data_IF_761662738051
#
_entry.id   IF_761662738051
#
_cell.length_a   1.000
_cell.length_b   1.000
_cell.length_c   1.000
_cell.angle_alpha   90.00
_cell.angle_beta   90.00
_cell.angle_gamma   90.00
#
_symmetry.space_group_name_H-M   'P 1'
#
loop_
_entity.id
_entity.type
_entity.pdbx_description
1 polymer ?
#
# COMPACT_ATOMS: atom_id res chain seq x y z
N UNK A 1 20.95 -13.94 -4.19
CA UNK A 1 21.12 -14.95 -3.89
C UNK A 1 20.64 -16.04 -4.90
N UNK A 2 20.06 -16.12 -5.29
CA UNK A 2 19.89 -16.66 -6.36
C UNK A 2 21.09 -17.50 -7.67
N UNK A 3 21.59 -15.66 -8.31
CA UNK A 3 22.41 -16.38 -8.93
C UNK A 3 23.95 -17.20 -8.08
N UNK A 4 23.89 -17.35 -6.99
CA UNK A 4 25.14 -17.39 -6.26
C UNK A 4 24.92 -19.03 -5.83
N UNK A 5 23.31 -19.60 -5.74
CA UNK A 5 23.17 -20.84 -5.61
C UNK A 5 22.66 -21.95 -6.67
N UNK A 6 22.11 -21.17 -8.02
CA UNK A 6 21.97 -22.16 -9.33
C UNK A 6 22.85 -22.71 -9.87
N UNK A 7 24.76 -21.84 -10.06
CA UNK A 7 25.29 -23.05 -10.89
C UNK A 7 25.55 -24.46 -9.84
N UNK A 8 25.44 -24.18 -8.32
CA UNK A 8 26.07 -25.54 -7.15
C UNK A 8 24.70 -26.66 -7.43
N UNK A 9 23.15 -26.07 -7.65
CA UNK A 9 22.17 -27.23 -7.81
C UNK A 9 22.78 -27.69 -9.12
N UNK A 10 22.77 -26.75 -10.16
CA UNK A 10 22.73 -27.16 -11.62
C UNK A 10 24.07 -28.55 -11.57
N UNK A 11 25.23 -27.85 -11.44
CA UNK A 11 26.70 -28.86 -11.20
C UNK A 11 26.21 -29.92 -10.03
N UNK A 12 25.40 -29.87 -8.64
CA UNK A 12 25.13 -31.53 -8.22
C UNK A 12 24.12 -32.05 -9.11
N UNK A 13 23.11 -31.64 -9.79
CA UNK A 13 22.32 -32.20 -10.39
C UNK A 13 23.19 -32.99 -11.80
N UNK A 14 23.33 -32.49 -12.21
CA UNK A 14 24.81 -32.80 -13.50
C UNK A 14 25.72 -34.28 -12.73
N UNK A 15 26.32 -34.01 -11.57
CA UNK A 15 26.89 -34.50 -11.17
C UNK A 15 26.37 -36.24 -10.89
N UNK A 16 25.13 -36.15 -10.87
CA UNK A 16 24.58 -37.42 -10.00
C UNK A 16 25.13 -38.24 -11.92
N UNK A 17 24.03 -37.61 -13.22
CA UNK A 17 24.59 -37.98 -14.48
C UNK A 17 25.75 -39.08 -14.66
N UNK A 18 26.71 -38.01 -14.64
CA UNK A 18 28.17 -38.29 -14.32
C UNK A 18 28.02 -39.74 -14.01
N UNK A 19 28.13 -39.76 -12.26
CA UNK A 19 28.04 -40.77 -11.52
C UNK A 19 27.46 -42.16 -12.19
N UNK A 20 26.25 -41.64 -12.47
CA UNK A 20 25.73 -42.91 -13.34
C UNK A 20 26.52 -43.35 -14.51
N UNK A 21 27.08 -42.34 -14.96
CA UNK A 21 27.86 -42.77 -16.71
C UNK A 21 29.15 -43.47 -16.17
N UNK A 22 29.34 -43.48 -14.83
CA UNK A 22 30.85 -44.20 -14.94
C UNK A 22 30.81 -45.59 -14.01
N UNK A 23 29.84 -44.75 -13.10
CA UNK A 23 29.19 -46.58 -12.06
C UNK A 23 28.78 -47.33 -12.97
N UNK A 24 27.77 -46.91 -13.55
CA UNK A 24 26.57 -47.59 -14.08
C UNK A 24 27.58 -48.04 -15.08
N UNK A 25 28.21 -47.74 -16.06
CA UNK A 25 28.92 -47.87 -17.12
C UNK A 25 29.68 -49.23 -16.91
N UNK A 26 30.93 -49.15 -15.81
CA UNK A 26 31.56 -49.78 -14.95
C UNK A 26 30.60 -51.35 -14.80
N UNK A 27 29.49 -50.99 -13.89
CA UNK A 27 28.85 -52.53 -13.82
C UNK A 27 28.53 -53.22 -15.04
N UNK A 28 28.34 -52.50 -16.06
CA UNK A 28 27.05 -52.90 -17.27
C UNK A 28 28.63 -53.58 -17.68
N UNK A 29 29.99 -53.39 -18.09
CA UNK A 29 31.11 -53.57 -18.60
C UNK A 29 31.64 -55.14 -17.47
N UNK A 30 31.31 -55.18 -16.51
CA UNK A 30 31.55 -56.41 -15.49
C UNK A 30 30.55 -57.60 -16.12
N UNK A 31 29.26 -57.26 -16.47
CA UNK A 31 27.88 -57.98 -17.21
C UNK A 31 27.48 -58.13 -15.87
N UNK A 32 27.40 -57.67 -14.36
CA UNK A 32 26.48 -57.43 -13.40
C UNK A 32 25.25 -56.59 -13.72
N UNK A 33 25.22 -56.32 -14.79
CA UNK A 33 23.63 -55.69 -14.90
C UNK A 33 23.78 -55.24 -16.37
N UNK A 34 22.15 -55.62 -16.71
CA UNK A 34 22.02 -55.45 -18.08
C UNK A 34 22.07 -54.56 -18.73
N UNK A 35 22.00 -54.22 -20.09
CA UNK A 35 21.48 -52.82 -20.87
C UNK A 35 20.27 -52.26 -20.48
N UNK A 36 19.39 -53.15 -19.94
CA UNK A 36 17.72 -52.93 -19.91
C UNK A 36 17.93 -52.19 -18.58
N UNK A 37 18.60 -52.36 -17.54
CA UNK A 37 18.63 -52.00 -16.01
C UNK A 37 19.43 -50.83 -16.10
N UNK A 38 21.06 -50.41 -17.22
CA UNK A 38 21.39 -49.45 -17.26
C UNK A 38 20.45 -48.26 -17.35
N UNK A 39 19.45 -48.78 -18.57
CA UNK A 39 18.68 -47.82 -19.31
C UNK A 39 17.48 -47.04 -18.30
N UNK A 40 16.99 -47.80 -17.66
CA UNK A 40 15.85 -48.27 -16.69
C UNK A 40 15.92 -47.19 -15.03
N UNK A 41 17.80 -46.88 -14.69
CA UNK A 41 18.02 -46.55 -13.84
C UNK A 41 18.67 -44.99 -14.17
N UNK A 42 19.05 -44.58 -15.65
CA UNK A 42 19.09 -43.82 -16.09
C UNK A 42 17.76 -43.05 -16.09
N UNK A 43 16.86 -43.18 -16.58
CA UNK A 43 15.31 -42.65 -16.38
C UNK A 43 15.29 -42.52 -15.28
N UNK A 44 15.28 -42.66 -14.24
CA UNK A 44 14.49 -42.71 -12.58
C UNK A 44 15.86 -41.64 -12.44
N UNK A 45 17.26 -41.74 -12.44
CA UNK A 45 17.91 -40.35 -12.07
C UNK A 45 17.55 -39.43 -12.92
N UNK A 46 16.82 -38.93 -14.04
CA UNK A 46 16.10 -37.85 -14.93
C UNK A 46 15.10 -37.80 -13.98
N UNK A 47 14.40 -38.51 -13.69
CA UNK A 47 13.36 -38.11 -12.60
C UNK A 47 13.18 -37.29 -11.52
N UNK A 48 14.59 -37.75 -10.48
CA UNK A 48 15.19 -37.41 -9.36
C UNK A 48 15.41 -36.11 -9.96
N UNK A 49 16.30 -36.04 -10.78
CA UNK A 49 17.12 -34.33 -11.37
C UNK A 49 16.23 -33.37 -11.51
N UNK A 50 15.31 -33.74 -12.07
CA UNK A 50 14.34 -32.37 -12.47
C UNK A 50 13.34 -31.84 -10.97
N UNK A 51 13.28 -32.76 -10.35
CA UNK A 51 12.59 -31.78 -9.10
C UNK A 51 13.51 -31.19 -8.22
N UNK A 52 14.38 -31.68 -8.17
CA UNK A 52 15.40 -31.20 -7.40
C UNK A 52 16.01 -30.04 -7.84
N UNK A 53 16.00 -29.54 -9.28
CA UNK A 53 16.61 -28.80 -10.27
C UNK A 53 15.50 -27.61 -9.93
N UNK A 54 13.99 -27.97 -9.83
CA UNK A 54 12.87 -26.99 -9.42
C UNK A 54 13.14 -26.55 -7.97
N UNK A 55 13.25 -27.41 -7.30
CA UNK A 55 13.19 -27.05 -5.41
C UNK A 55 13.79 -25.31 -5.62
N UNK A 56 15.11 -24.94 -6.32
CA UNK A 56 15.44 -23.83 -6.38
C UNK A 56 14.57 -22.52 -6.52
N UNK A 57 13.69 -22.69 -8.43
CA UNK A 57 12.34 -22.70 -8.49
C UNK A 57 11.23 -21.59 -7.45
N UNK A 58 11.34 -23.11 -6.72
CA UNK A 58 9.39 -22.99 -5.82
C UNK A 58 10.37 -22.02 -4.66
N UNK A 59 11.63 -22.36 -3.95
CA UNK A 59 11.27 -21.74 -3.07
C UNK A 59 11.48 -19.76 -2.76
N UNK A 60 12.42 -19.51 -4.18
CA UNK A 60 11.93 -18.44 -4.64
C UNK A 60 10.68 -17.74 -4.74
N UNK A 61 9.78 -18.47 -5.42
CA UNK A 61 8.66 -18.18 -5.67
C UNK A 61 7.56 -17.99 -4.37
N UNK A 62 8.28 -19.30 -3.48
CA UNK A 62 7.53 -18.95 -2.05
C UNK A 62 7.71 -17.65 -1.31
N UNK A 63 9.05 -17.26 -1.66
CA UNK A 63 9.30 -15.92 -1.03
C UNK A 63 8.88 -14.82 -1.72
N UNK A 64 8.71 -15.24 -3.02
CA UNK A 64 7.71 -13.54 -3.73
C UNK A 64 6.58 -13.56 -3.23
N UNK A 65 5.80 -15.13 -3.40
CA UNK A 65 4.70 -14.86 -2.59
C UNK A 65 4.20 -14.37 -1.38
N UNK A 66 4.97 -14.66 -0.53
CA UNK A 66 5.15 -14.56 0.86
C UNK A 66 5.67 -12.54 1.20
N UNK A 67 6.46 -12.48 0.01
CA UNK A 67 6.71 -10.61 0.32
C UNK A 67 5.61 -9.59 -0.19
N UNK A 68 4.90 -10.14 -1.31
CA UNK A 68 3.73 -9.86 -1.78
C UNK A 68 2.30 -10.28 -1.01
N UNK A 69 1.52 -11.14 -0.26
CA UNK A 69 0.88 -11.74 0.56
C UNK A 69 1.40 -10.15 1.56
N UNK A 70 2.56 -10.34 2.43
CA UNK A 70 2.37 -9.07 3.53
C UNK A 70 2.17 -8.28 2.99
N UNK A 71 2.61 -7.55 1.91
CA UNK A 71 1.96 -6.22 1.25
C UNK A 71 0.62 -6.38 1.32
N UNK A 72 0.16 -7.01 1.33
CA UNK A 72 -1.50 -7.12 0.53
C UNK A 72 -2.40 -7.38 2.49
N UNK A 73 -1.63 -8.01 2.88
CA UNK A 73 -2.03 -8.38 4.37
C UNK A 73 -1.90 -6.85 5.15
N UNK A 74 -0.65 -5.84 5.10
CA UNK A 74 -0.66 -4.73 5.20
C UNK A 74 -1.82 -3.62 4.99
N UNK A 75 -2.30 -3.57 3.75
CA UNK A 75 -3.20 -3.18 3.53
C UNK A 75 -4.45 -3.61 3.88
N UNK A 76 -4.80 -4.72 3.97
CA UNK A 76 -5.99 -5.49 4.22
C UNK A 76 -6.45 -5.05 5.73
N UNK A 77 -4.96 -5.12 6.59
CA UNK A 77 -5.45 -4.52 8.23
C UNK A 77 -5.36 -3.68 8.14
N UNK A 78 -4.96 -3.04 7.57
CA UNK A 78 -4.71 -1.62 7.94
C UNK A 78 -6.05 -0.63 8.29
N UNK A 79 -5.81 -0.43 9.66
CA UNK A 79 -6.60 0.58 10.08
C UNK A 79 -6.66 2.11 10.05
N UNK A 80 -7.90 2.96 9.87
CA UNK A 80 -7.45 4.32 9.70
C UNK A 80 -8.24 4.69 10.88
N UNK A 81 -6.72 5.77 10.81
CA UNK A 81 -6.50 6.96 12.28
C UNK A 81 -7.37 7.36 12.56
N UNK A 82 -7.86 8.21 11.33
CA UNK A 82 -8.92 8.93 12.12
C UNK A 82 -10.54 8.22 11.68
N UNK A 83 -11.31 8.02 12.91
CA UNK A 83 -12.32 7.70 12.10
C UNK A 83 -13.80 8.57 13.02
N UNK A 84 -14.38 8.43 12.54
CA UNK A 84 -16.37 9.32 13.69
C UNK A 84 -15.75 8.91 14.66
N UNK A 85 -15.60 9.51 15.90
CA UNK A 85 -16.21 9.51 17.42
C UNK A 85 -17.28 8.72 17.68
N UNK A 86 -17.44 8.17 18.92
CA UNK A 86 -18.96 7.53 19.00
C UNK A 86 -20.07 8.72 19.47
N UNK A 87 -19.41 9.89 20.09
CA UNK A 87 -20.43 11.27 19.74
C UNK A 87 -20.32 12.37 19.07
N UNK A 88 -19.88 11.85 17.54
CA UNK A 88 -19.99 12.43 16.25
C UNK A 88 -21.50 13.16 16.10
N UNK A 89 -22.02 13.83 16.44
CA UNK A 89 -23.15 14.57 15.97
C UNK A 89 -23.68 14.41 14.78
N UNK A 90 -24.61 13.57 14.18
CA UNK A 90 -25.19 13.79 12.55
C UNK A 90 -25.97 14.92 11.84
N UNK A 91 -25.06 15.81 11.45
CA UNK A 91 -25.78 17.39 10.91
C UNK A 91 -25.90 17.16 9.51
N UNK A 92 -26.93 16.34 9.33
CA UNK A 92 -27.40 16.83 7.43
C UNK A 92 -27.45 18.26 7.05
N UNK A 93 -27.50 19.27 7.79
CA UNK A 93 -27.60 20.63 7.72
C UNK A 93 -26.26 20.78 6.67
N UNK A 94 -26.61 21.80 5.70
CA UNK A 94 -25.70 22.23 4.62
C UNK A 94 -24.21 23.39 5.44
N UNK A 95 -23.48 23.48 5.16
CA UNK A 95 -22.35 23.96 6.29
C UNK A 95 -22.67 25.61 5.25
N UNK A 96 -22.32 26.49 6.70
CA UNK A 96 -22.50 27.81 5.94
C UNK A 96 -21.11 28.35 5.73
N UNK A 97 -19.84 27.76 5.89
CA UNK A 97 -18.43 27.34 6.21
C UNK A 97 -17.80 28.73 7.07
N UNK A 98 -18.15 28.63 8.27
CA UNK A 98 -17.62 29.88 9.26
C UNK A 98 -16.22 28.70 9.30
N UNK A 99 -14.89 29.11 9.18
CA UNK A 99 -13.71 28.17 9.78
C UNK A 99 -13.18 29.47 10.89
N UNK A 100 -12.99 28.59 12.18
CA UNK A 100 -12.29 29.20 13.58
C UNK A 100 -10.85 27.86 13.39
N UNK A 101 -9.43 28.41 13.93
CA UNK A 101 -8.47 27.87 14.89
C UNK A 101 -8.73 28.35 15.94
N UNK A 102 -8.54 27.41 16.99
CA UNK A 102 -8.25 28.03 18.35
C UNK A 102 -6.89 27.27 19.19
N UNK A 103 -6.46 28.16 18.94
CA UNK A 103 -5.09 27.68 19.93
C UNK A 103 -4.34 26.37 19.33
N UNK A 104 -4.27 26.03 18.18
CA UNK A 104 -4.32 24.87 17.45
C UNK A 104 -2.32 24.66 16.88
N UNK A 105 -1.88 23.30 17.79
CA UNK A 105 -0.97 23.06 17.14
C UNK A 105 -0.70 21.41 16.85
N UNK A 106 -0.21 21.65 15.58
CA UNK A 106 -0.13 20.17 14.96
C UNK A 106 1.37 19.96 14.76
N UNK A 107 1.15 18.21 14.96
CA UNK A 107 3.30 18.02 14.72
C UNK A 107 2.78 16.14 13.88
N UNK A 108 3.59 16.29 13.09
CA UNK A 108 4.17 15.39 12.30
C UNK A 108 5.30 14.37 12.97
N UNK A 109 5.02 13.58 14.55
CA UNK A 109 5.45 12.93 15.43
C UNK A 109 6.12 13.64 16.02
N UNK A 110 7.66 13.80 16.37
CA UNK A 110 7.97 15.29 17.36
C UNK A 110 8.50 16.48 16.65
N UNK A 111 8.16 16.46 15.64
CA UNK A 111 8.27 18.13 14.39
C UNK A 111 6.76 18.57 14.47
N UNK A 112 6.88 20.20 15.49
CA UNK A 112 5.75 21.00 15.08
C UNK A 112 5.59 21.99 14.10
N UNK A 113 4.75 21.46 13.40
CA UNK A 113 4.37 22.07 12.10
C UNK A 113 3.68 23.35 11.96
N UNK A 114 2.75 23.22 12.82
CA UNK A 114 1.46 24.49 13.97
C UNK A 114 1.69 24.36 14.85
N UNK A 115 2.11 25.99 15.24
CA UNK A 115 2.23 26.06 16.90
C UNK A 115 1.40 27.22 17.14
N UNK A 116 0.60 27.30 17.83
CA UNK A 116 -0.83 28.02 18.77
C UNK A 116 -1.31 28.66 17.57
N UNK A 117 -1.95 28.25 16.45
CA UNK A 117 -2.40 29.26 15.79
C UNK A 117 -3.64 29.45 15.83
N UNK A 118 -4.11 31.11 15.59
CA UNK A 118 -5.18 31.45 16.19
C UNK A 118 -5.66 31.91 14.85
N UNK A 119 -7.45 31.99 14.54
CA UNK A 119 -7.84 32.91 13.42
C UNK A 119 -8.97 32.25 12.91
N UNK A 120 -10.02 33.04 12.86
CA UNK A 120 -11.00 33.01 11.86
C UNK A 120 -11.64 33.35 10.78
N UNK A 121 -12.70 32.52 10.18
CA UNK A 121 -12.62 33.44 8.97
C UNK A 121 -14.14 32.79 8.55
N UNK A 122 -15.08 33.99 8.17
CA UNK A 122 -16.50 33.88 8.01
C UNK A 122 -16.52 33.18 6.66
N UNK A 123 -18.03 32.61 6.53
CA UNK A 123 -18.69 32.05 5.46
C UNK A 123 -18.44 33.22 4.08
N UNK A 124 -18.30 33.47 2.98
CA UNK A 124 -18.16 33.57 2.03
C UNK A 124 -16.78 34.70 1.68
N UNK A 125 -15.70 34.44 2.67
CA UNK A 125 -14.41 35.22 2.55
C UNK A 125 -13.89 34.09 1.31
N UNK A 126 -12.90 35.05 1.09
CA UNK A 126 -11.55 34.39 0.31
C UNK A 126 -10.54 34.46 1.07
N UNK A 127 -9.95 33.56 1.49
CA UNK A 127 -8.15 33.90 2.43
C UNK A 127 -7.00 33.55 1.63
N UNK A 128 -6.23 33.99 1.41
CA UNK A 128 -4.85 33.48 0.72
C UNK A 128 -3.91 33.16 2.18
N UNK A 129 -3.27 32.21 2.30
CA UNK A 129 -2.42 31.37 3.29
C UNK A 129 -0.85 31.89 2.48
N UNK A 130 0.00 32.41 3.37
CA UNK A 130 1.17 32.52 2.62
C UNK A 130 2.20 32.38 3.19
N UNK A 131 3.44 32.15 3.02
CA UNK A 131 4.47 31.82 3.72
C UNK A 131 5.36 30.72 2.95
N UNK A 132 6.66 30.67 3.15
CA UNK A 132 7.68 29.69 2.08
C UNK A 132 7.61 28.32 2.70
N UNK A 133 7.83 27.97 1.43
CA UNK A 133 7.75 26.03 1.51
C UNK A 133 8.01 25.07 2.76
N UNK A 134 7.50 24.47 3.32
CA UNK A 134 7.44 23.80 4.24
C UNK A 134 6.85 24.79 5.64
N UNK A 135 6.44 25.68 5.74
CA UNK A 135 5.89 26.52 6.55
C UNK A 135 4.69 25.78 7.31
N UNK A 136 3.69 24.85 6.52
CA UNK A 136 2.65 24.14 7.33
C UNK A 136 1.55 24.95 6.59
N UNK A 137 1.44 25.31 5.69
CA UNK A 137 -0.09 25.68 5.00
C UNK A 137 -0.72 24.95 4.20
N UNK A 138 -0.17 23.36 3.64
CA UNK A 138 -1.14 22.71 3.27
C UNK A 138 -1.40 21.53 4.83
N UNK A 139 -0.54 21.54 5.77
CA UNK A 139 -1.02 21.26 6.92
C UNK A 139 -2.50 21.67 7.51
N UNK A 140 -2.00 22.82 7.49
CA UNK A 140 -3.09 23.86 7.84
C UNK A 140 -4.69 23.49 7.44
N UNK A 141 -4.48 23.46 5.87
CA UNK A 141 -5.50 23.17 5.22
C UNK A 141 -6.25 21.93 5.17
N UNK A 142 -5.51 20.88 5.45
CA UNK A 142 -6.06 19.86 5.92
C UNK A 142 -6.54 19.49 7.20
N UNK A 143 -6.16 20.15 7.86
CA UNK A 143 -6.99 20.28 9.02
C UNK A 143 -8.54 20.56 8.91
N UNK A 144 -9.19 20.96 8.26
CA UNK A 144 -10.38 21.62 7.57
C UNK A 144 -10.93 20.38 7.46
N UNK A 145 -10.85 19.72 6.53
CA UNK A 145 -11.71 18.17 6.43
C UNK A 145 -11.62 16.89 7.21
N UNK A 146 -10.43 17.26 7.92
CA UNK A 146 -10.23 16.24 9.24
C UNK A 146 -9.10 15.26 8.53
N UNK A 147 -7.70 15.25 7.50
CA UNK A 147 -7.28 14.76 7.09
C UNK A 147 -6.18 14.54 8.48
N UNK A 148 -6.09 14.87 9.41
CA UNK A 148 -5.01 14.96 10.56
C UNK A 148 -6.60 15.75 11.82
N UNK A 149 -5.90 15.05 12.90
CA UNK A 149 -5.82 15.83 13.89
C UNK A 149 -5.10 16.71 14.63
N UNK A 150 -5.60 17.32 15.34
CA UNK A 150 -4.82 18.47 16.02
C UNK A 150 -4.14 18.32 17.07
N UNK A 151 -3.11 18.24 17.45
CA UNK A 151 -2.48 17.72 18.73
C UNK A 151 -3.29 18.97 19.75
N UNK A 152 -3.28 19.68 19.93
CA UNK A 152 -3.79 20.80 20.68
C UNK A 152 -4.79 21.88 20.12
N UNK A 153 -5.49 21.99 21.11
CA UNK A 153 -6.47 23.24 19.95
C UNK A 153 -7.67 22.86 19.32
N UNK A 154 -8.79 23.45 19.15
CA UNK A 154 -9.63 23.02 18.10
C UNK A 154 -9.89 23.53 16.89
N UNK A 155 -9.91 22.96 16.06
CA UNK A 155 -10.89 23.19 14.45
C UNK A 155 -12.15 23.63 14.45
N UNK A 156 -12.77 24.34 14.20
CA UNK A 156 -14.22 24.57 14.19
C UNK A 156 -14.76 25.06 12.85
N UNK A 157 -15.78 24.14 12.10
CA UNK A 157 -16.55 25.04 11.14
C UNK A 157 -18.34 24.62 11.54
N UNK A 158 -18.50 26.24 11.63
CA UNK A 158 -19.65 26.80 11.45
C UNK A 158 -19.78 26.77 13.31
N UNK A 159 -18.71 26.59 14.01
CA UNK A 159 -18.79 26.81 15.86
C UNK A 159 -18.64 25.21 15.89
N UNK A 160 -18.83 24.28 15.20
CA UNK A 160 -18.46 22.98 15.90
C UNK A 160 -17.51 22.74 15.42
N UNK A 161 -16.72 21.45 16.36
CA UNK A 161 -15.66 20.86 16.44
C UNK A 161 -15.56 19.68 15.55
N UNK A 162 -14.61 19.78 14.11
CA UNK A 162 -14.67 18.92 13.59
C UNK A 162 -14.30 17.49 14.12
N UNK A 163 -13.87 17.04 14.83
CA UNK A 163 -13.84 16.17 15.48
C UNK A 163 -15.01 15.03 16.04
N UNK A 164 -16.41 16.50 16.04
CA UNK A 164 -17.58 15.82 16.55
C UNK A 164 -18.66 15.84 15.03
N UNK A 165 -17.61 16.02 13.88
CA UNK A 165 -18.26 15.69 13.16
C UNK A 165 -18.25 14.27 12.29
N UNK A 166 -19.36 13.69 11.45
CA UNK A 166 -18.94 13.00 10.58
C UNK A 166 -18.34 13.05 9.93
N UNK A 167 -17.06 12.34 9.54
CA UNK A 167 -16.43 12.67 8.29
C UNK A 167 -16.84 12.33 7.04
N UNK A 168 -17.99 11.74 6.41
CA UNK A 168 -18.53 11.67 5.17
C UNK A 168 -19.42 12.99 5.57
N UNK A 169 -20.17 13.68 5.97
CA UNK A 169 -21.08 14.81 5.76
C UNK A 169 -20.38 16.13 6.29
N UNK A 170 -18.91 15.98 6.76
CA UNK A 170 -17.69 17.37 6.53
C UNK A 170 -17.51 17.04 5.49
N UNK A 171 -17.01 16.20 4.63
CA UNK A 171 -15.95 16.16 3.81
C UNK A 171 -16.88 16.06 1.71
N UNK A 172 -18.21 15.67 2.57
CA UNK A 172 -18.98 15.79 0.81
C UNK A 172 -19.39 17.18 0.76
N UNK A 173 -18.87 18.20 1.82
CA UNK A 173 -19.34 19.34 1.60
C UNK A 173 -18.78 20.42 1.53
N UNK A 174 -17.01 19.97 1.24
CA UNK A 174 -15.54 20.56 1.14
C UNK A 174 -14.80 20.09 -0.21
N UNK A 175 -15.23 20.86 -1.08
CA UNK A 175 -14.30 20.53 -2.12
C UNK A 175 -12.58 21.40 -2.13
N UNK A 176 -11.77 20.58 -2.35
CA UNK A 176 -10.47 20.59 -2.43
C UNK A 176 -9.70 20.27 -3.91
N UNK A 177 -8.86 21.31 -4.24
CA UNK A 177 -7.87 20.95 -5.60
C UNK A 177 -6.63 21.03 -4.76
N UNK A 178 -6.05 19.66 -4.70
CA UNK A 178 -4.54 19.28 -4.81
C UNK A 178 -3.53 19.74 -5.51
N UNK A 179 -2.31 19.65 -5.00
CA UNK A 179 -1.39 20.38 -5.41
C UNK A 179 -1.04 18.74 -6.63
N UNK A 180 -0.73 17.94 -6.13
CA UNK A 180 -0.89 16.38 -6.85
C UNK A 180 -2.20 16.33 -7.15
N UNK A 181 -2.16 16.09 -8.57
CA UNK A 181 -3.50 15.58 -9.37
C UNK A 181 -3.46 13.92 -9.47
N UNK A 182 -4.49 13.24 -9.04
CA UNK A 182 -4.23 11.44 -9.18
C UNK A 182 -5.33 11.78 -9.97
N UNK A 183 -5.31 11.40 -11.44
CA UNK A 183 -6.14 10.27 -11.96
C UNK A 183 -5.94 8.77 -12.01
N UNK A 184 -7.38 8.57 -11.76
CA UNK A 184 -7.61 6.55 -12.28
C UNK A 184 -7.62 6.59 -13.65
N UNK A 185 -6.96 5.41 -13.96
CA UNK A 185 -6.58 4.42 -15.17
C UNK A 185 -8.55 4.01 -15.48
N UNK A 186 -9.70 5.26 -15.58
CA UNK A 186 -10.52 5.40 -15.99
C UNK A 186 -10.94 6.19 -17.43
N UNK A 187 -12.25 6.72 -17.50
CA UNK A 187 -12.65 7.67 -18.67
C UNK A 187 -12.84 9.31 -17.66
N UNK A 188 -12.62 10.04 -18.52
CA UNK A 188 -12.42 11.73 -17.58
C UNK A 188 -13.81 11.59 -17.19
N UNK A 189 -15.11 11.05 -17.68
CA UNK A 189 -16.39 11.30 -16.97
C UNK A 189 -16.09 10.37 -15.48
N UNK A 190 -15.35 8.89 -15.49
CA UNK A 190 -15.47 8.18 -14.40
C UNK A 190 -14.19 8.74 -13.48
N UNK A 191 -13.49 9.54 -13.73
CA UNK A 191 -12.42 10.48 -12.75
C UNK A 191 -13.59 11.54 -12.23
N UNK A 192 -14.36 12.26 -12.61
CA UNK A 192 -14.97 13.43 -12.30
C UNK A 192 -15.83 13.11 -11.60
N UNK A 193 -16.88 11.84 -11.79
CA UNK A 193 -17.67 11.14 -11.24
C UNK A 193 -17.33 10.51 -9.85
N UNK A 194 -16.10 10.02 -9.42
CA UNK A 194 -15.54 9.32 -8.57
C UNK A 194 -15.90 9.40 -7.13
N UNK A 195 -16.12 10.48 -7.14
CA UNK A 195 -16.75 10.46 -5.53
C UNK A 195 -18.30 10.87 -5.48
N UNK A 196 -18.89 10.66 -6.48
CA UNK A 196 -20.49 10.16 -6.72
C UNK A 196 -21.11 9.06 -7.74
N UNK A 197 -21.11 8.44 -7.38
CA UNK A 197 -21.16 6.94 -8.57
C UNK A 197 -22.70 7.20 -9.06
N UNK A 198 -23.63 8.12 -8.63
CA UNK A 198 -25.27 8.59 -8.73
C UNK A 198 -25.07 9.77 -10.04
N UNK A 199 -23.99 10.32 -10.31
CA UNK A 199 -23.60 11.67 -10.95
C UNK A 199 -24.28 11.23 -12.33
N UNK A 200 -24.86 11.42 -13.04
CA UNK A 200 -25.35 11.20 -14.43
C UNK A 200 -24.82 12.27 -15.27
N UNK A 201 -24.38 11.76 -16.87
CA UNK A 201 -23.57 12.55 -17.57
C UNK A 201 -24.13 13.35 -18.06
N UNK A 202 -25.64 14.56 -17.36
CA UNK A 202 -26.04 15.35 -18.13
C UNK A 202 -25.74 17.02 -16.72
N UNK A 203 -24.99 15.86 -15.59
CA UNK A 203 -24.74 17.02 -14.27
C UNK A 203 -23.58 17.48 -14.35
#
# INVERSE_FOLDING_TARGET
>A
LWLKFFPYMEAFANALSVIMLLGGGFFLIKGEITMGEYVAISGLIWGIANPVRNLGIYVNDMQRFMASAMKVIEIYYARPIITDREDAVDQTERLHGDVEFKDVTFKFGKHIVLDDVNFKIKAGQTVAIMGETGSGKTSLINLIPRFYDANSGEVLVDGVNVRKRKLSQLRSQIGMATQDVLLFSDTIDGNIAYGDSDMSEED
#
